data_IF_276769924037
#
_entry.id   IF_276769924037
#
_cell.length_a   1.000
_cell.length_b   1.000
_cell.length_c   1.000
_cell.angle_alpha   90.00
_cell.angle_beta   90.00
_cell.angle_gamma   90.00
#
_symmetry.space_group_name_H-M   'P 1'
#
loop_
_entity.id
_entity.type
_entity.pdbx_description
1 polymer ?
#
# COMPACT_ATOMS: atom_id res chain seq x y z
N UNK A 1 -0.71 11.88 8.12
CA UNK A 1 0.94 10.50 7.50
C UNK A 1 1.22 11.91 6.47
N UNK A 2 0.23 11.94 5.39
CA UNK A 2 0.46 12.52 4.30
C UNK A 2 1.22 14.32 4.45
N UNK A 3 1.07 14.30 5.42
CA UNK A 3 1.25 16.37 5.76
C UNK A 3 2.87 15.82 6.41
N UNK A 4 2.89 14.34 7.14
CA UNK A 4 4.38 14.12 7.59
C UNK A 4 5.05 14.11 6.33
N UNK A 5 5.19 13.21 5.15
CA UNK A 5 5.77 13.13 4.29
C UNK A 5 6.01 14.44 3.46
N UNK A 6 4.68 15.40 3.34
CA UNK A 6 5.09 16.71 2.67
C UNK A 6 6.01 17.55 2.99
N UNK A 7 6.13 17.90 5.00
CA UNK A 7 7.03 18.25 5.55
C UNK A 7 8.39 18.05 5.20
N UNK A 8 8.13 16.48 5.26
CA UNK A 8 10.04 15.95 4.60
C UNK A 8 10.06 15.99 3.40
N UNK A 9 9.32 16.68 2.46
CA UNK A 9 9.61 16.82 1.13
C UNK A 9 9.43 15.48 0.28
N UNK A 10 8.90 14.58 0.57
CA UNK A 10 8.42 13.49 -0.12
C UNK A 10 7.42 13.80 -1.25
N UNK A 11 6.32 14.25 -0.79
CA UNK A 11 5.35 14.23 -1.54
C UNK A 11 5.31 15.82 -1.43
N UNK A 12 3.83 16.43 -2.51
CA UNK A 12 3.66 17.63 -2.76
C UNK A 12 2.61 17.39 -2.61
N UNK A 13 1.42 18.45 -1.69
CA UNK A 13 -0.04 18.57 -1.48
C UNK A 13 -0.50 19.36 -1.83
N UNK A 14 -1.38 19.42 -3.21
CA UNK A 14 -2.20 20.37 -4.25
C UNK A 14 -3.51 20.37 -3.93
N UNK A 15 -4.01 21.67 -3.21
CA UNK A 15 -5.94 21.89 -3.62
C UNK A 15 -6.31 22.21 -4.60
N UNK A 16 -7.25 21.17 -4.99
CA UNK A 16 -7.50 21.54 -6.43
C UNK A 16 -8.81 22.70 -6.46
N UNK A 17 -8.22 23.37 -7.36
CA UNK A 17 -8.76 24.69 -7.70
C UNK A 17 -9.97 25.01 -8.13
N UNK A 18 -10.67 23.73 -8.60
CA UNK A 18 -12.63 23.81 -8.55
C UNK A 18 -12.99 22.78 -7.82
N UNK A 19 -12.43 22.11 -7.25
CA UNK A 19 -12.90 21.75 -5.75
C UNK A 19 -12.20 21.93 -4.60
N UNK A 20 -12.45 22.32 -3.87
CA UNK A 20 -11.11 22.68 -2.78
C UNK A 20 -11.30 21.80 -1.63
N UNK A 21 -12.06 20.85 -1.65
CA UNK A 21 -12.18 19.37 -0.70
C UNK A 21 -11.28 18.58 -1.40
N UNK A 22 -11.06 18.53 -2.95
CA UNK A 22 -10.04 17.40 -3.29
C UNK A 22 -8.69 18.32 -3.09
N UNK A 23 -7.47 16.96 -2.42
CA UNK A 23 -6.49 16.95 -2.47
C UNK A 23 -5.98 16.17 -3.24
N UNK A 24 -4.92 16.83 -3.90
CA UNK A 24 -3.92 15.77 -4.96
C UNK A 24 -2.65 15.95 -4.49
N UNK A 25 -1.84 14.17 -4.67
CA UNK A 25 -1.02 13.85 -3.75
C UNK A 25 0.06 13.69 -5.23
N UNK A 26 1.22 14.50 -5.01
CA UNK A 26 1.84 14.21 -6.37
C UNK A 26 3.65 13.70 -5.73
N UNK A 27 4.35 12.59 -6.02
CA UNK A 27 5.47 12.09 -5.51
C UNK A 27 6.85 13.31 -6.18
N UNK A 28 7.68 13.76 -5.08
CA UNK A 28 9.15 14.32 -5.64
C UNK A 28 9.54 13.59 -6.28
N UNK A 29 10.82 14.41 -6.84
CA UNK A 29 12.45 13.72 -6.95
C UNK A 29 12.64 13.01 -6.05
N UNK A 30 12.59 13.77 -4.82
CA UNK A 30 13.21 12.71 -3.43
C UNK A 30 12.93 11.40 -2.97
N UNK A 31 11.76 11.13 -3.29
CA UNK A 31 10.87 10.14 -3.42
C UNK A 31 11.36 9.12 -4.12
N UNK A 32 11.18 9.56 -5.14
CA UNK A 32 12.39 8.52 -6.24
C UNK A 32 13.21 8.29 -5.95
N UNK A 33 14.52 9.40 -5.45
CA UNK A 33 15.99 8.93 -5.25
C UNK A 33 16.06 8.10 -3.80
N UNK A 34 14.60 7.90 -3.05
CA UNK A 34 15.03 7.32 -1.87
C UNK A 34 14.19 5.78 -2.72
N UNK A 35 13.26 5.65 -3.23
CA UNK A 35 13.59 4.25 -3.35
C UNK A 35 14.05 3.77 -4.53
N UNK A 36 14.71 4.23 -5.29
CA UNK A 36 16.01 3.59 -5.93
C UNK A 36 17.50 3.67 -5.19
N UNK A 37 17.46 3.95 -3.90
CA UNK A 37 18.67 3.56 -3.00
C UNK A 37 17.54 2.52 -1.95
N UNK A 38 16.72 2.79 -1.65
CA UNK A 38 16.34 1.47 -0.91
C UNK A 38 15.50 0.49 -1.09
N UNK A 39 15.24 0.29 -2.72
CA UNK A 39 15.14 -0.90 -3.50
C UNK A 39 15.56 -2.22 -3.70
N UNK A 40 17.15 -1.89 -3.86
CA UNK A 40 18.49 -3.29 -3.28
C UNK A 40 17.78 -3.50 -2.17
N UNK A 41 18.37 -2.58 -0.98
CA UNK A 41 18.17 -3.22 0.60
C UNK A 41 16.90 -3.91 0.50
N UNK A 42 15.67 -3.30 0.11
CA UNK A 42 14.05 -3.90 0.22
C UNK A 42 14.58 -5.64 -0.17
N UNK A 43 15.18 -5.57 -1.28
CA UNK A 43 14.91 -7.19 -2.19
C UNK A 43 16.06 -7.78 -1.43
N UNK A 44 17.39 -7.68 -0.81
CA UNK A 44 18.44 -8.33 -0.08
C UNK A 44 17.32 -8.66 1.23
N UNK A 45 16.50 -7.75 1.64
CA UNK A 45 15.82 -8.25 3.32
C UNK A 45 14.71 -8.86 3.23
N UNK A 46 13.76 -9.15 1.57
CA UNK A 46 13.14 -9.91 1.18
C UNK A 46 13.54 -11.69 1.47
N UNK A 47 14.64 -11.61 0.50
CA UNK A 47 15.22 -12.77 0.17
C UNK A 47 15.45 -13.44 1.45
N UNK A 48 16.35 -12.82 2.54
CA UNK A 48 16.68 -13.16 4.14
C UNK A 48 15.67 -13.53 4.74
N UNK A 49 14.40 -12.72 4.45
CA UNK A 49 13.14 -12.83 5.39
C UNK A 49 12.02 -14.44 4.52
N UNK A 50 12.91 -14.71 3.52
CA UNK A 50 12.05 -15.73 3.41
C UNK A 50 13.22 -17.09 2.70
N UNK A 51 14.01 -16.92 3.70
CA UNK A 51 15.07 -17.69 3.18
C UNK A 51 14.62 -19.48 3.57
N UNK A 52 15.18 -20.32 3.34
CA UNK A 52 15.01 -21.74 3.52
C UNK A 52 13.61 -21.65 2.83
N UNK A 53 12.67 -20.97 2.46
CA UNK A 53 11.07 -21.23 2.22
C UNK A 53 11.49 -21.76 0.23
N UNK A 54 10.73 -22.67 -0.20
CA UNK A 54 10.74 -23.15 -1.82
C UNK A 54 9.99 -22.42 -1.99
N UNK A 55 10.38 -21.94 -3.81
CA UNK A 55 9.19 -20.97 -4.18
C UNK A 55 7.61 -21.45 -4.72
N UNK A 56 7.49 -22.97 -4.77
CA UNK A 56 6.04 -23.49 -4.56
C UNK A 56 5.43 -23.44 -3.53
N UNK A 57 5.80 -23.16 -2.12
CA UNK A 57 5.63 -22.97 -0.78
C UNK A 57 4.90 -21.30 -0.45
N UNK A 58 6.39 -20.77 -1.64
CA UNK A 58 5.70 -19.09 -1.34
C UNK A 58 4.82 -18.75 -2.18
N UNK A 59 4.50 -19.32 -3.38
CA UNK A 59 3.63 -18.99 -4.24
C UNK A 59 2.19 -19.57 -3.60
N UNK A 60 1.96 -20.70 -3.15
CA UNK A 60 1.06 -21.21 -2.64
C UNK A 60 0.09 -20.50 -1.55
N UNK A 61 0.80 -20.06 -0.10
CA UNK A 61 0.84 -19.06 0.48
C UNK A 61 0.73 -17.23 -0.02
N UNK A 62 0.99 -17.32 -0.86
CA UNK A 62 0.61 -15.63 -1.52
C UNK A 62 -0.81 -15.88 -2.34
N UNK A 63 -1.00 -17.21 -2.91
CA UNK A 63 -2.16 -17.23 -3.52
C UNK A 63 -3.29 -17.77 -2.03
N UNK A 64 -2.86 -18.36 -1.27
CA UNK A 64 -4.38 -18.39 -0.19
C UNK A 64 -4.36 -16.99 0.75
N UNK A 65 -3.09 -16.31 1.02
CA UNK A 65 -3.60 -14.90 1.55
C UNK A 65 -4.08 -14.46 0.45
N UNK A 66 -3.84 -14.19 -0.68
CA UNK A 66 -4.84 -13.14 -1.96
C UNK A 66 -6.14 -14.28 -1.79
N UNK A 67 -6.59 -14.98 -1.35
CA UNK A 67 -8.03 -16.13 -1.74
C UNK A 67 -8.70 -15.02 -0.14
N UNK A 68 -7.90 -15.67 0.61
CA UNK A 68 -8.31 -15.04 2.21
C UNK A 68 -8.77 -13.79 1.80
N UNK A 69 -8.03 -12.67 1.67
CA UNK A 69 -8.70 -11.22 1.15
C UNK A 69 -9.73 -10.78 0.47
N UNK A 70 -9.78 -11.51 -0.32
CA UNK A 70 -10.89 -11.14 -1.52
C UNK A 70 -12.11 -11.75 -0.91
N UNK A 71 -12.40 -13.37 -0.11
CA UNK A 71 -13.15 -13.28 0.75
C UNK A 71 -13.52 -12.87 1.65
N UNK A 72 -12.64 -11.93 2.82
CA UNK A 72 -13.00 -10.77 3.56
C UNK A 72 -13.54 -9.92 3.08
N UNK A 73 -13.20 -9.00 2.00
CA UNK A 73 -13.92 -8.39 1.28
C UNK A 73 -15.34 -8.04 0.47
N UNK A 74 -15.95 -9.81 0.41
CA UNK A 74 -16.73 -10.41 -0.22
C UNK A 74 -17.79 -9.94 1.23
N UNK A 75 -17.57 -10.49 1.68
CA UNK A 75 -18.22 -10.85 3.52
C UNK A 75 -18.27 -9.35 4.27
N UNK A 76 -17.55 -8.18 3.82
CA UNK A 76 -17.75 -6.66 4.24
C UNK A 76 -18.50 -6.29 3.39
N UNK A 77 -18.68 -6.45 2.16
CA UNK A 77 -19.28 -5.94 1.12
C UNK A 77 -20.84 -6.50 1.30
N UNK A 78 -21.34 -7.78 1.62
CA UNK A 78 -22.26 -8.61 2.00
C UNK A 78 -23.21 -8.14 3.43
N UNK A 79 -22.31 -8.07 4.24
CA UNK A 79 -22.32 -7.91 5.86
C UNK A 79 -22.81 -5.97 6.20
N UNK A 80 -21.69 -5.58 5.55
CA UNK A 80 -21.56 -4.24 6.23
C UNK A 80 -22.64 -3.31 5.69
N UNK A 81 -23.32 -3.68 4.47
CA UNK A 81 -24.38 -3.17 4.11
C UNK A 81 -25.68 -2.67 5.38
N UNK A 82 -25.91 -3.97 5.98
CA UNK A 82 -26.88 -4.36 7.17
C UNK A 82 -26.82 -3.22 8.39
N UNK A 83 -26.03 -2.36 8.79
CA UNK A 83 -26.16 -1.41 9.92
C UNK A 83 -26.46 -0.50 9.58
N UNK A 84 -27.50 0.11 8.38
CA UNK A 84 -27.76 1.30 8.04
C UNK A 84 -29.62 1.14 8.31
N UNK A 85 -29.80 0.35 9.13
CA UNK A 85 -31.93 0.44 9.51
C UNK A 85 -31.49 -0.43 11.29
N UNK A 86 -31.21 0.56 11.94
CA UNK A 86 -31.65 1.22 13.82
C UNK A 86 -31.47 2.48 13.93
#
# INVERSE_FOLDING_TARGET
MLEVLSAKGYVTLCVNKQDKRNLSVALTEKTFLFFTQFETKGAAFLEQLFDGINADLQESARITMETLFNNLGRMKMQYGKSDRHI
#
